data_IF_734679335010
#
_entry.id   IF_734679335010
#
_cell.length_a   1.000
_cell.length_b   1.000
_cell.length_c   1.000
_cell.angle_alpha   90.00
_cell.angle_beta   90.00
_cell.angle_gamma   90.00
#
_symmetry.space_group_name_H-M   'P 1'
#
loop_
_entity.id
_entity.type
_entity.pdbx_description
1 polymer ?
#
# COMPACT_ATOMS: atom_id res chain seq x y z
N UNK A 1 74.42 -12.90 12.43
CA UNK A 1 73.01 -13.58 11.73
C UNK A 1 72.21 -14.43 12.52
N UNK A 2 71.67 -13.87 13.74
CA UNK A 2 71.03 -14.83 14.42
C UNK A 2 69.98 -14.46 15.59
N UNK A 3 69.60 -13.27 15.23
CA UNK A 3 68.98 -12.70 16.12
C UNK A 3 66.89 -12.47 15.59
N UNK A 4 67.15 -11.99 14.38
CA UNK A 4 66.09 -11.10 13.39
C UNK A 4 64.57 -12.71 13.41
N UNK A 5 64.85 -13.91 13.95
CA UNK A 5 63.75 -14.98 13.40
C UNK A 5 62.97 -15.23 14.83
N UNK A 6 62.93 -14.20 15.83
CA UNK A 6 61.94 -14.79 17.09
C UNK A 6 60.51 -13.94 17.05
N UNK A 7 60.25 -12.97 16.31
CA UNK A 7 58.92 -11.38 16.76
C UNK A 7 57.61 -12.25 15.43
N UNK A 8 57.72 -13.35 15.11
CA UNK A 8 56.83 -13.52 13.92
C UNK A 8 55.93 -15.13 14.37
N UNK A 9 56.04 -15.54 15.65
CA UNK A 9 55.04 -16.31 16.06
C UNK A 9 53.66 -16.01 17.20
N UNK A 10 52.38 -15.45 17.17
CA UNK A 10 51.64 -15.44 17.86
C UNK A 10 50.75 -14.05 17.49
N UNK A 11 49.71 -14.21 16.50
CA UNK A 11 48.75 -13.62 16.49
C UNK A 11 47.48 -14.47 15.59
N UNK A 12 47.44 -15.46 16.20
CA UNK A 12 46.16 -16.48 15.79
C UNK A 12 45.43 -15.40 15.70
N UNK A 13 44.30 -14.92 15.63
CA UNK A 13 42.96 -13.89 15.65
C UNK A 13 42.22 -15.16 16.01
N UNK A 14 41.39 -14.99 16.79
CA UNK A 14 40.32 -15.57 16.90
C UNK A 14 39.14 -14.91 16.11
N UNK A 15 38.88 -14.74 15.33
CA UNK A 15 37.77 -14.60 14.23
C UNK A 15 36.53 -15.38 14.59
N UNK A 16 35.77 -15.17 15.70
CA UNK A 16 34.74 -15.56 15.89
C UNK A 16 33.74 -15.28 15.00
N UNK A 17 33.41 -16.42 14.16
CA UNK A 17 31.93 -16.35 12.79
C UNK A 17 31.19 -15.51 13.64
N UNK A 18 30.69 -13.95 13.64
CA UNK A 18 30.02 -13.04 13.76
C UNK A 18 28.38 -14.03 12.41
N UNK A 19 27.74 -14.50 13.39
CA UNK A 19 26.67 -15.40 12.72
C UNK A 19 25.68 -14.22 11.92
N UNK A 20 25.60 -14.79 10.59
CA UNK A 20 24.53 -14.31 9.98
C UNK A 20 22.90 -13.36 10.70
N UNK A 21 22.78 -14.65 11.61
CA UNK A 21 21.81 -14.14 12.33
C UNK A 21 21.89 -13.04 13.32
N UNK A 22 23.17 -12.88 13.71
CA UNK A 22 23.59 -11.94 15.02
C UNK A 22 23.39 -10.10 14.33
N UNK A 23 23.78 -10.44 13.18
CA UNK A 23 23.77 -9.32 12.39
C UNK A 23 22.37 -9.15 11.77
N UNK A 24 21.48 -9.87 12.17
CA UNK A 24 19.82 -9.80 11.40
C UNK A 24 19.32 -9.50 12.82
N UNK A 25 19.17 -9.55 13.58
CA UNK A 25 19.21 -9.55 15.09
C UNK A 25 19.09 -8.13 15.56
N UNK A 26 20.54 -7.46 15.40
CA UNK A 26 20.95 -5.97 15.46
C UNK A 26 20.36 -4.85 14.18
N UNK A 27 20.03 -5.29 12.42
CA UNK A 27 18.83 -4.32 12.54
C UNK A 27 17.89 -4.32 12.81
N UNK A 28 16.86 -5.56 13.07
CA UNK A 28 15.46 -5.76 13.80
C UNK A 28 15.66 -4.08 15.01
N UNK A 29 16.66 -4.16 15.66
CA UNK A 29 16.54 -4.45 16.87
C UNK A 29 16.57 -2.20 16.67
N UNK A 30 17.44 -1.82 15.86
CA UNK A 30 17.77 -0.68 15.46
C UNK A 30 16.48 -0.19 14.86
N UNK A 31 15.71 -1.38 13.81
CA UNK A 31 14.37 -0.65 13.43
C UNK A 31 13.68 0.01 14.73
N UNK A 32 13.38 -0.77 15.37
CA UNK A 32 12.24 -0.79 16.73
C UNK A 32 12.65 0.10 17.63
N UNK A 33 14.04 0.41 17.99
CA UNK A 33 14.61 1.37 18.30
C UNK A 33 14.44 2.95 17.59
N UNK A 34 14.43 2.51 16.13
CA UNK A 34 14.33 4.28 15.75
C UNK A 34 12.83 4.17 15.67
N UNK A 35 11.53 3.55 15.62
CA UNK A 35 10.14 3.59 15.34
C UNK A 35 9.52 4.02 16.90
N UNK A 36 10.27 3.58 18.02
CA UNK A 36 9.02 4.32 19.37
C UNK A 36 9.92 6.06 19.02
N UNK A 37 10.99 6.37 18.86
CA UNK A 37 11.82 7.78 18.85
C UNK A 37 10.70 8.70 17.85
N UNK A 38 10.23 8.02 16.62
CA UNK A 38 9.13 8.81 16.13
C UNK A 38 7.90 8.65 16.39
N UNK A 39 7.60 8.19 17.11
CA UNK A 39 6.16 7.95 17.94
C UNK A 39 6.01 8.95 19.00
N UNK A 40 7.48 9.38 19.69
CA UNK A 40 7.91 10.26 20.51
C UNK A 40 7.93 12.01 19.98
N UNK A 41 8.16 12.08 19.09
CA UNK A 41 8.65 13.01 17.80
C UNK A 41 7.37 14.30 17.38
N UNK A 42 6.37 12.77 16.77
CA UNK A 42 5.32 13.27 15.93
C UNK A 42 4.08 13.76 16.82
N UNK A 43 3.99 13.27 18.37
CA UNK A 43 3.29 13.40 19.40
C UNK A 43 2.13 12.42 18.68
N UNK A 44 1.16 12.33 19.94
CA UNK A 44 -0.34 11.53 19.85
C UNK A 44 -1.42 12.10 18.77
N UNK A 45 -1.29 11.53 17.40
CA UNK A 45 -2.57 12.10 16.79
C UNK A 45 -3.70 12.48 17.65
N UNK A 46 -4.27 13.67 16.67
CA UNK A 46 -5.76 13.98 17.71
C UNK A 46 -6.60 12.79 17.68
N UNK A 47 -7.29 13.70 18.78
CA UNK A 47 -8.69 12.50 19.26
C UNK A 47 -9.62 12.80 18.03
N UNK A 48 -10.24 11.63 17.33
CA UNK A 48 -11.50 11.51 16.59
C UNK A 48 -12.37 12.39 17.25
N UNK A 49 -12.96 13.54 16.27
CA UNK A 49 -14.10 14.20 16.63
C UNK A 49 -15.27 13.28 16.89
N UNK A 50 -16.29 13.20 17.97
CA UNK A 50 -17.67 12.80 17.83
C UNK A 50 -18.32 12.66 16.40
N UNK A 51 -18.97 11.85 15.87
CA UNK A 51 -19.88 11.67 15.21
C UNK A 51 -21.00 12.86 15.30
N UNK A 52 -21.12 13.44 14.18
CA UNK A 52 -22.33 14.39 13.69
C UNK A 52 -23.55 13.62 13.47
N UNK A 53 -24.64 14.30 14.29
CA UNK A 53 -25.75 13.44 14.63
C UNK A 53 -26.63 13.84 12.62
N UNK A 54 -26.65 12.89 11.82
CA UNK A 54 -27.48 13.15 10.80
C UNK A 54 -28.62 13.68 10.94
N UNK A 55 -29.37 14.09 9.97
CA UNK A 55 -30.81 14.58 10.30
C UNK A 55 -31.42 13.24 8.95
N UNK A 56 -32.69 12.41 9.74
CA UNK A 56 -33.35 11.90 8.91
C UNK A 56 -33.39 11.45 7.53
N UNK A 57 -33.28 10.69 6.12
CA UNK A 57 -33.50 10.42 5.14
C UNK A 57 -34.84 10.80 4.31
N UNK A 58 -34.77 11.37 3.73
CA UNK A 58 -36.05 11.15 2.88
C UNK A 58 -36.43 10.21 1.83
N UNK A 59 -37.96 10.06 2.03
CA UNK A 59 -38.19 8.65 1.26
C UNK A 59 -37.86 8.77 -0.17
N UNK A 60 -37.66 9.07 -1.05
CA UNK A 60 -37.98 9.10 -2.54
C UNK A 60 -36.49 8.56 -3.23
N UNK A 61 -35.90 7.35 -3.42
CA UNK A 61 -34.45 7.41 -4.42
C UNK A 61 -34.71 6.20 -4.67
N UNK A 62 -35.06 5.91 -6.02
CA UNK A 62 -34.80 4.32 -6.95
C UNK A 62 -34.26 4.16 -6.90
N UNK A 63 -33.03 3.36 -6.10
CA UNK A 63 -31.67 2.51 -6.12
C UNK A 63 -31.23 1.69 -5.12
N UNK A 64 -32.27 0.65 -5.02
CA UNK A 64 -32.11 -0.79 -4.48
C UNK A 64 -31.08 -1.32 -4.49
N UNK A 65 -29.87 -1.55 -3.57
CA UNK A 65 -28.41 -1.96 -3.73
C UNK A 65 -28.89 -3.71 -3.71
N UNK A 66 -27.92 -4.31 -4.04
CA UNK A 66 -28.16 -5.77 -3.55
C UNK A 66 -28.46 -6.66 -2.98
N UNK A 67 -29.01 -7.11 -2.45
CA UNK A 67 -30.31 -7.65 -1.21
C UNK A 67 -28.99 -8.18 -0.28
N UNK A 68 -27.82 -8.17 -0.11
CA UNK A 68 -26.93 -8.94 1.31
C UNK A 68 -25.61 -7.31 1.28
N UNK A 69 -25.77 -5.99 0.98
CA UNK A 69 -25.77 -4.90 1.07
C UNK A 69 -25.48 -5.11 2.92
N UNK A 70 -23.94 -5.06 3.47
CA UNK A 70 -24.08 -4.56 5.25
C UNK A 70 -24.96 -2.86 5.26
N UNK A 71 -25.61 -2.78 6.33
CA UNK A 71 -26.34 -1.75 6.26
C UNK A 71 -25.58 -0.49 7.10
N UNK A 72 -24.02 -0.24 6.77
CA UNK A 72 -23.22 0.53 7.01
C UNK A 72 -22.70 0.84 5.94
N UNK A 73 -22.81 0.51 4.68
CA UNK A 73 -21.66 0.61 3.14
C UNK A 73 -22.31 2.08 2.52
N UNK A 74 -21.62 3.31 2.82
CA UNK A 74 -21.98 4.36 2.00
C UNK A 74 -22.18 4.31 0.93
N UNK A 75 -23.13 4.88 0.16
CA UNK A 75 -24.07 4.94 -1.26
C UNK A 75 -22.48 4.60 -2.10
N UNK A 76 -23.13 4.23 -2.95
CA UNK A 76 -22.53 4.25 -4.51
C UNK A 76 -22.09 5.58 -4.95
N UNK A 77 -20.62 6.03 -4.54
CA UNK A 77 -20.67 7.32 -5.02
C UNK A 77 -21.10 8.16 -6.54
N UNK A 78 -22.42 8.47 -6.78
CA UNK A 78 -22.85 9.24 -7.88
C UNK A 78 -22.49 10.76 -7.25
N UNK A 79 -21.21 11.34 -7.60
CA UNK A 79 -21.22 12.88 -7.74
C UNK A 79 -20.91 13.75 -6.56
N UNK A 80 -19.68 14.18 -5.83
CA UNK A 80 -20.16 15.44 -5.85
C UNK A 80 -19.32 15.71 -3.82
N UNK A 81 -18.82 14.59 -2.94
CA UNK A 81 -18.49 14.83 -2.18
C UNK A 81 -17.39 14.09 -1.97
N UNK A 82 -16.14 14.57 -1.58
CA UNK A 82 -14.64 14.13 -1.92
C UNK A 82 -14.33 12.45 -0.79
N UNK A 83 -14.98 11.93 -0.22
CA UNK A 83 -14.60 10.56 -0.45
C UNK A 83 -14.50 9.46 -1.80
N UNK A 84 -13.14 9.25 -1.69
CA UNK A 84 -13.05 8.41 -2.48
C UNK A 84 -13.78 7.00 -2.94
N UNK A 85 -14.63 6.81 -2.75
CA UNK A 85 -15.27 5.44 -2.32
C UNK A 85 -14.88 4.14 -4.02
N UNK A 86 -15.00 5.10 -5.08
CA UNK A 86 -14.63 3.65 -6.05
C UNK A 86 -12.89 3.67 -5.93
N UNK A 87 -12.34 4.08 -5.32
CA UNK A 87 -11.18 3.82 -5.19
C UNK A 87 -11.14 2.54 -3.73
N UNK A 88 -11.51 3.02 -2.61
CA UNK A 88 -11.62 2.13 -1.67
C UNK A 88 -12.67 0.61 -1.70
N UNK A 89 -13.24 0.70 -3.04
CA UNK A 89 -14.05 0.02 -3.58
C UNK A 89 -13.09 -0.93 -4.67
N UNK A 90 -12.52 -0.53 -5.46
CA UNK A 90 -11.30 -1.31 -5.97
C UNK A 90 -10.54 -1.75 -5.45
N UNK A 91 -9.65 -1.09 -4.34
CA UNK A 91 -8.96 -2.03 -3.19
C UNK A 91 -9.08 -2.77 -2.60
N UNK A 92 -10.83 -2.51 -1.87
CA UNK A 92 -11.43 -4.28 -1.03
C UNK A 92 -12.14 -4.70 -2.48
N UNK A 93 -11.88 -4.95 -3.48
CA UNK A 93 -12.34 -5.74 -4.14
C UNK A 93 -11.28 -6.56 -4.68
N UNK A 94 -9.35 -6.35 -4.70
CA UNK A 94 -8.39 -6.79 -4.37
C UNK A 94 -8.16 -7.78 -3.82
N UNK A 95 -8.42 -7.05 -1.87
CA UNK A 95 -8.11 -7.51 -0.89
C UNK A 95 -8.89 -8.99 -0.58
N UNK A 96 -8.13 -9.58 0.76
CA UNK A 96 -9.22 -10.52 1.34
C UNK A 96 -10.00 -9.57 1.93
N UNK A 97 -11.59 -10.26 2.22
CA UNK A 97 -12.41 -9.79 2.93
C UNK A 97 -12.16 -9.37 4.51
N UNK A 98 -11.69 -9.75 4.84
CA UNK A 98 -10.76 -9.52 6.33
C UNK A 98 -9.95 -8.21 6.22
N UNK A 99 -9.07 -7.75 4.96
CA UNK A 99 -8.68 -6.40 5.31
C UNK A 99 -9.31 -5.53 4.69
N UNK A 100 -10.58 -5.70 4.50
CA UNK A 100 -11.89 -4.51 4.55
C UNK A 100 -12.75 -4.95 5.61
N UNK A 101 -12.93 -5.37 6.42
CA UNK A 101 -13.83 -5.35 6.87
C UNK A 101 -13.92 -4.97 8.70
N UNK A 102 -12.96 -4.06 9.26
CA UNK A 102 -12.96 -3.53 10.64
C UNK A 102 -13.04 -1.73 9.82
N UNK A 103 -12.31 -1.29 11.01
CA UNK A 103 -12.39 0.36 11.47
C UNK A 103 -10.89 0.18 10.70
N UNK A 104 -10.26 0.21 11.11
CA UNK A 104 -8.98 0.43 11.17
C UNK A 104 -8.43 0.57 9.98
N UNK A 105 -8.68 -1.03 9.45
CA UNK A 105 -8.63 -1.34 7.79
C UNK A 105 -8.81 -0.29 6.99
N UNK A 106 -10.73 -0.14 6.92
CA UNK A 106 -10.98 1.17 6.42
C UNK A 106 -10.66 2.30 6.36
N UNK A 107 -9.67 2.73 7.38
CA UNK A 107 -9.05 3.95 7.31
C UNK A 107 -7.65 3.92 6.56
N UNK A 108 -7.17 3.17 6.76
CA UNK A 108 -5.84 2.74 6.17
C UNK A 108 -6.17 2.74 4.65
N UNK A 109 -7.18 1.71 4.07
CA UNK A 109 -7.71 2.03 2.47
C UNK A 109 -7.77 3.39 2.26
N UNK A 110 -8.88 4.24 2.90
CA UNK A 110 -9.38 5.64 2.68
C UNK A 110 -8.19 6.36 2.23
N UNK A 111 -7.17 6.49 3.66
CA UNK A 111 -6.23 7.04 3.47
C UNK A 111 -5.16 6.58 1.95
N UNK A 112 -4.93 5.75 1.94
CA UNK A 112 -4.30 5.26 0.93
C UNK A 112 -5.02 5.42 -1.23
N UNK A 113 -6.28 5.97 -0.67
CA UNK A 113 -7.00 6.44 -1.70
C UNK A 113 -7.40 8.14 -2.02
N UNK A 114 -6.61 8.82 -1.04
CA UNK A 114 -6.70 10.19 -1.00
C UNK A 114 -5.88 10.70 -2.60
N UNK A 115 -6.86 11.18 -3.29
CA UNK A 115 -6.85 11.39 -4.67
C UNK A 115 -6.07 10.31 -5.53
N UNK A 116 -7.05 9.44 -5.67
CA UNK A 116 -6.26 8.25 -6.47
C UNK A 116 -8.15 7.87 -7.24
N UNK A 117 -7.92 7.17 -8.37
CA UNK A 117 -8.60 6.83 -9.20
C UNK A 117 -8.85 5.68 -9.31
N UNK A 118 -10.41 4.75 -8.70
CA UNK A 118 -10.78 3.76 -8.74
C UNK A 118 -10.28 2.41 -9.91
N UNK A 119 -10.82 3.46 -10.99
CA UNK A 119 -10.76 2.62 -12.15
C UNK A 119 -8.67 2.26 -12.31
N UNK A 120 -8.23 3.41 -12.23
CA UNK A 120 -6.46 2.77 -12.15
C UNK A 120 -6.11 1.96 -11.70
N UNK A 121 -6.68 1.67 -9.94
CA UNK A 121 -5.61 0.37 -9.32
C UNK A 121 -6.49 -0.78 -9.86
N UNK A 122 -8.01 -1.11 -10.45
CA UNK A 122 -8.66 -1.98 -11.36
C UNK A 122 -7.57 -2.17 -12.39
N UNK A 123 -7.85 -1.09 -13.48
CA UNK A 123 -6.92 -1.33 -14.50
C UNK A 123 -5.40 -1.78 -14.18
N UNK A 124 -4.14 -1.19 -13.22
CA UNK A 124 -2.93 -2.24 -12.65
C UNK A 124 -3.20 -3.60 -12.37
N UNK A 125 -4.85 -3.83 -11.76
CA UNK A 125 -4.17 -5.02 -10.74
C UNK A 125 -4.51 -5.84 -11.90
N UNK A 126 -5.85 -5.58 -12.89
CA UNK A 126 -6.14 -6.13 -13.75
C UNK A 126 -5.28 -6.98 -15.18
N UNK A 127 -3.42 -6.50 -14.99
CA UNK A 127 -2.60 -6.48 -15.91
C UNK A 127 -1.10 -7.75 -15.23
N UNK A 128 -1.28 -7.64 -14.09
CA UNK A 128 -0.72 -8.19 -13.17
C UNK A 128 -0.81 -9.40 -13.16
N UNK A 129 0.13 -10.20 -13.11
CA UNK A 129 -0.49 -12.02 -12.36
C UNK A 129 -1.85 -11.98 -11.14
N UNK A 130 -2.25 -13.07 -11.32
CA UNK A 130 -3.77 -13.58 -10.49
C UNK A 130 -3.16 -13.22 -8.90
N UNK A 131 -1.66 -13.33 -8.59
CA UNK A 131 -0.90 -13.62 -7.65
C UNK A 131 -0.18 -12.12 -7.12
N UNK A 132 -0.71 -11.09 -7.43
CA UNK A 132 0.02 -9.57 -7.06
C UNK A 132 -1.16 -8.68 -7.81
N UNK A 133 -1.20 -7.82 -6.71
CA UNK A 133 -2.35 -6.75 -6.47
C UNK A 133 -3.06 -7.85 -5.62
N UNK A 134 -3.17 -8.72 -4.40
CA UNK A 134 -3.80 -9.46 -3.41
C UNK A 134 -3.23 -9.29 -2.03
N UNK A 135 -2.11 -8.58 -1.81
CA UNK A 135 -2.09 -8.44 -0.83
C UNK A 135 -1.85 -6.85 -0.14
N UNK A 136 -2.37 -6.50 0.93
CA UNK A 136 -2.55 -5.26 1.50
C UNK A 136 -1.10 -4.29 0.71
N UNK A 137 -0.16 -4.72 1.08
CA UNK A 137 1.05 -3.55 0.87
C UNK A 137 1.28 -3.83 -0.65
N UNK A 138 0.88 -4.36 -1.99
CA UNK A 138 0.83 -4.30 -3.19
C UNK A 138 -0.23 -3.84 -3.55
N UNK A 139 -1.45 -3.50 -3.06
CA UNK A 139 -2.63 -3.09 -3.41
C UNK A 139 -2.06 -1.74 -3.01
N UNK A 140 -1.83 -1.42 -2.00
CA UNK A 140 -1.26 0.17 -1.62
C UNK A 140 -0.49 0.79 -2.32
N UNK A 141 1.25 -0.23 -2.81
CA UNK A 141 1.84 0.17 -4.27
C UNK A 141 1.18 0.82 -5.08
N UNK A 142 0.03 0.06 -5.85
CA UNK A 142 -0.56 0.27 -7.26
C UNK A 142 -1.24 1.87 -7.08
N UNK A 143 -2.03 2.33 -5.55
CA UNK A 143 -2.94 2.86 -5.31
C UNK A 143 -2.03 4.13 -5.31
N UNK A 144 -0.98 3.94 -4.86
CA UNK A 144 0.28 4.82 -4.82
C UNK A 144 0.95 5.58 -6.18
N UNK A 145 0.79 4.41 -7.57
CA UNK A 145 1.13 4.88 -8.66
C UNK A 145 0.29 5.71 -9.43
N UNK A 146 -1.91 5.17 -8.97
CA UNK A 146 -2.53 5.89 -9.48
C UNK A 146 -2.74 7.39 -9.14
N UNK A 147 -1.73 7.82 -8.56
CA UNK A 147 -1.99 9.12 -7.62
C UNK A 147 -1.46 10.36 -8.88
N UNK A 148 -2.48 10.93 -9.07
CA UNK A 148 -2.07 11.88 -10.27
C UNK A 148 -2.13 11.78 -11.62
N UNK A 149 -2.81 10.23 -11.95
CA UNK A 149 -3.06 9.40 -12.95
C UNK A 149 -4.24 10.22 -13.54
N UNK A 150 -4.39 11.33 -14.82
CA UNK A 150 -5.57 12.09 -14.97
C UNK A 150 -6.50 10.78 -15.65
N UNK A 151 -5.70 10.45 -16.69
CA UNK A 151 -6.06 9.05 -17.70
C UNK A 151 -6.11 7.63 -17.97
N UNK A 152 -6.84 6.87 -17.16
CA UNK A 152 -6.41 5.54 -17.22
C UNK A 152 -6.25 4.95 -18.54
N UNK A 153 -6.95 5.51 -19.69
CA UNK A 153 -6.72 4.76 -21.09
C UNK A 153 -5.47 5.64 -21.21
N UNK A 154 -4.89 5.84 -21.00
CA UNK A 154 -3.61 6.16 -21.17
C UNK A 154 -2.47 4.98 -20.92
N UNK A 155 -2.26 4.12 -19.84
CA UNK A 155 -2.21 2.81 -19.24
C UNK A 155 -2.53 2.19 -20.04
N UNK A 156 -3.67 2.02 -20.33
CA UNK A 156 -4.46 0.88 -20.81
C UNK A 156 -3.42 0.76 -22.60
N UNK A 157 -3.69 2.19 -22.97
CA UNK A 157 -3.30 2.67 -25.06
C UNK A 157 -1.66 2.31 -24.59
N UNK A 158 -0.79 2.78 -23.69
CA UNK A 158 0.76 1.92 -23.76
C UNK A 158 0.71 0.91 -23.42
N UNK A 159 0.12 0.05 -22.74
CA UNK A 159 -0.02 -1.41 -22.27
C UNK A 159 -0.25 -2.65 -23.62
N UNK A 160 -1.71 -1.67 -24.09
CA UNK A 160 -1.89 -2.45 -25.81
C UNK A 160 -0.70 -2.00 -26.28
N UNK A 161 0.30 -1.53 -26.64
CA UNK A 161 1.34 -1.30 -27.91
C UNK A 161 2.68 -2.46 -27.11
N UNK A 162 2.86 -2.39 -26.36
CA UNK A 162 3.83 -3.45 -25.67
C UNK A 162 3.38 -4.40 -25.32
N UNK A 163 4.66 -5.27 -25.30
CA UNK A 163 4.73 -7.17 -24.95
C UNK A 163 3.64 -7.27 -23.66
N UNK A 164 2.91 -7.98 -23.78
CA UNK A 164 2.16 -8.65 -22.12
C UNK A 164 3.14 -8.52 -20.87
N UNK A 165 4.53 -9.16 -21.35
CA UNK A 165 5.81 -9.40 -20.60
C UNK A 165 6.20 -7.81 -19.97
N UNK A 166 5.92 -6.99 -20.76
CA UNK A 166 6.34 -5.64 -20.63
C UNK A 166 5.49 -4.41 -19.52
N UNK A 167 4.11 -5.00 -19.26
CA UNK A 167 3.78 -4.46 -18.57
C UNK A 167 2.71 -5.57 -17.54
N UNK A 168 3.34 -6.42 -16.74
CA UNK A 168 2.92 -7.55 -15.97
C UNK A 168 4.10 -7.19 -14.82
N UNK A 169 4.89 -6.84 -14.18
CA UNK A 169 5.14 -6.31 -13.45
C UNK A 169 5.04 -4.56 -12.75
N UNK A 170 5.06 -4.96 -11.22
CA UNK A 170 4.95 -3.11 -10.89
C UNK A 170 5.97 -1.79 -11.36
N UNK A 171 6.87 -2.48 -11.80
CA UNK A 171 8.58 -1.87 -11.90
C UNK A 171 8.21 -0.92 -13.49
N UNK A 172 7.51 -2.17 -13.97
CA UNK A 172 7.12 -1.51 -15.36
C UNK A 172 6.08 -0.57 -15.75
N UNK A 173 5.04 -0.79 -14.85
CA UNK A 173 3.63 -0.27 -14.64
C UNK A 173 3.99 1.11 -13.53
N UNK A 174 5.40 1.17 -12.77
CA UNK A 174 4.94 2.68 -12.51
C UNK A 174 5.91 3.57 -13.53
N UNK A 175 6.51 2.97 -14.77
CA UNK A 175 7.14 3.36 -15.51
C UNK A 175 6.27 4.11 -16.20
N UNK A 176 4.86 3.30 -16.49
CA UNK A 176 3.68 4.00 -17.86
C UNK A 176 3.15 4.58 -16.85
N UNK A 177 2.60 4.47 -15.52
CA UNK A 177 2.03 5.03 -15.07
C UNK A 177 2.78 6.77 -15.06
N UNK A 178 4.07 6.52 -14.55
CA UNK A 178 4.54 8.16 -14.76
C UNK A 178 4.38 8.64 -15.75
N UNK A 179 4.33 8.04 -16.97
CA UNK A 179 4.04 9.30 -18.51
C UNK A 179 2.79 9.58 -18.29
N UNK A 180 1.54 8.74 -18.17
CA UNK A 180 0.22 9.12 -17.71
C UNK A 180 -0.30 9.87 -16.98
N UNK A 181 0.66 10.68 -16.09
CA UNK A 181 0.42 12.03 -15.24
C UNK A 181 -0.16 13.16 -15.79
#
# INVERSE_FOLDING_TARGET
MLVILLLLTTVDSLAVPVSAADKTHKLVDQYYAAKSLWGSILGNPPRPLPPEEYPPDSPNNPGNPPPNRPPNCPPDGGGGGGFPGRCVEAVCKQLSRFDCDDKDDMYEVTRACRNVSGPCVTSICSRMSRFACDEKVEVFEVAGLCRGVVDVSCIDYVCSRLSRFDCDEISELREVAQQCR
#
